data_IF_515631969175
#
_entry.id   IF_515631969175
#
_cell.length_a   1.000
_cell.length_b   1.000
_cell.length_c   1.000
_cell.angle_alpha   90.00
_cell.angle_beta   90.00
_cell.angle_gamma   90.00
#
_symmetry.space_group_name_H-M   'P 1'
#
loop_
_entity.id
_entity.type
_entity.pdbx_description
1 polymer ?
#
# COMPACT_ATOMS: atom_id res chain seq x y z
N UNK A 1 -2.57 6.25 18.04
CA UNK A 1 -3.11 6.12 16.98
C UNK A 1 -4.02 6.66 16.59
N UNK A 2 -4.85 8.01 15.78
CA UNK A 2 -5.83 8.11 15.12
C UNK A 2 -6.33 7.22 13.91
N UNK A 3 -7.57 7.16 13.73
CA UNK A 3 -7.74 6.50 12.81
C UNK A 3 -7.09 7.35 11.11
N UNK A 4 -6.72 7.04 10.31
CA UNK A 4 -6.23 7.24 9.30
C UNK A 4 -7.47 7.65 8.31
N UNK A 5 -7.23 8.76 7.32
CA UNK A 5 -8.83 9.18 6.26
C UNK A 5 -8.46 8.13 5.60
N UNK A 6 -9.68 7.19 4.96
CA UNK A 6 -10.02 6.29 3.85
C UNK A 6 -10.20 7.24 2.17
N UNK A 7 -10.09 6.88 1.27
CA UNK A 7 -8.69 6.85 1.56
C UNK A 7 -7.44 7.75 1.96
N UNK A 8 -6.34 7.05 2.36
CA UNK A 8 -5.04 8.15 3.26
C UNK A 8 -4.29 8.44 2.34
N UNK A 9 -3.99 9.91 2.86
CA UNK A 9 -2.83 10.77 1.18
C UNK A 9 -1.78 10.74 2.13
N UNK A 10 -0.66 10.85 1.09
CA UNK A 10 0.40 10.02 1.10
C UNK A 10 1.36 10.67 2.21
N UNK A 11 0.95 12.35 2.81
CA UNK A 11 1.54 12.83 4.16
C UNK A 11 1.17 12.04 5.00
N UNK A 12 -0.07 11.49 5.47
CA UNK A 12 -0.34 10.78 6.51
C UNK A 12 -0.38 9.05 6.93
N UNK A 13 0.27 8.32 5.22
CA UNK A 13 0.99 7.61 5.38
C UNK A 13 2.04 7.03 6.53
N UNK A 14 1.30 5.82 7.21
CA UNK A 14 2.32 5.31 8.86
C UNK A 14 4.11 5.31 8.36
N UNK A 15 4.78 5.98 8.44
CA UNK A 15 6.26 5.10 8.94
C UNK A 15 6.17 3.87 9.61
N UNK A 16 6.00 2.60 9.18
CA UNK A 16 5.97 1.60 10.13
C UNK A 16 7.10 0.92 10.40
N UNK A 17 8.37 1.76 10.14
CA UNK A 17 9.78 0.86 10.91
C UNK A 17 9.82 0.25 11.99
N UNK A 18 9.75 -1.40 11.95
CA UNK A 18 10.35 -2.13 12.87
C UNK A 18 8.71 -2.35 13.59
N UNK A 19 8.94 -3.04 14.99
CA UNK A 19 7.51 -3.78 15.04
C UNK A 19 6.85 -2.73 15.86
N UNK A 20 7.20 -2.56 16.75
CA UNK A 20 6.39 -1.58 17.64
C UNK A 20 5.18 -0.67 16.73
N UNK A 21 5.88 0.28 15.75
CA UNK A 21 5.23 1.04 14.90
C UNK A 21 4.30 0.90 13.99
N UNK A 22 4.54 -0.58 13.66
CA UNK A 22 4.20 -1.52 12.70
C UNK A 22 3.15 -2.00 13.37
N UNK A 23 2.82 -3.06 14.80
CA UNK A 23 2.02 -3.35 15.49
C UNK A 23 0.75 -2.10 16.18
N UNK A 24 1.51 -1.03 16.23
CA UNK A 24 0.60 0.27 16.67
C UNK A 24 -0.41 0.77 15.40
N UNK A 25 0.21 0.61 14.22
CA UNK A 25 -0.27 1.38 12.98
C UNK A 25 -1.50 0.07 12.64
N UNK A 26 -1.03 -1.22 12.23
CA UNK A 26 -1.68 -2.44 12.27
C UNK A 26 -3.13 -2.63 13.41
N UNK A 27 -2.97 -2.17 14.44
CA UNK A 27 -3.96 -2.44 15.91
C UNK A 27 -4.92 -1.40 14.97
N UNK A 28 -4.55 -0.18 14.65
CA UNK A 28 -5.51 1.40 14.41
C UNK A 28 -6.45 1.01 13.42
N UNK A 29 -5.79 0.20 12.58
CA UNK A 29 -6.37 -0.25 11.18
C UNK A 29 -7.16 -1.00 11.41
N UNK A 30 -7.24 -2.33 12.16
CA UNK A 30 -8.13 -2.99 12.71
C UNK A 30 -9.18 -2.47 13.48
N UNK A 31 -9.28 -1.29 14.76
CA UNK A 31 -9.75 -1.24 15.22
C UNK A 31 -10.96 0.06 14.30
N UNK A 32 -10.38 0.47 13.53
CA UNK A 32 -11.01 1.29 12.83
C UNK A 32 -12.07 0.68 11.28
N UNK A 33 -11.93 -0.49 11.21
CA UNK A 33 -12.41 -1.65 10.54
C UNK A 33 -11.79 -1.29 8.76
N UNK A 34 -10.74 -0.82 8.40
CA UNK A 34 -9.80 0.17 7.87
C UNK A 34 -9.30 -1.12 6.97
N UNK A 35 -8.53 -0.93 5.79
CA UNK A 35 -7.35 -1.06 4.83
C UNK A 35 -6.29 -0.22 5.61
N UNK A 36 -5.48 -1.72 5.77
CA UNK A 36 -3.92 -0.89 6.29
C UNK A 36 -3.40 -1.24 5.43
N UNK A 37 -2.23 0.24 5.64
CA UNK A 37 -1.53 0.45 4.75
C UNK A 37 -0.23 1.24 5.44
N UNK A 38 0.31 0.98 5.14
CA UNK A 38 1.94 1.64 6.04
C UNK A 38 3.49 1.39 4.70
N UNK A 39 4.29 2.34 5.27
CA UNK A 39 5.44 2.14 4.76
C UNK A 39 6.56 1.73 5.86
N UNK A 40 7.59 0.57 4.91
CA UNK A 40 9.03 0.21 6.33
C UNK A 40 10.37 0.57 5.58
N UNK A 41 11.18 0.93 6.14
CA UNK A 41 12.81 1.16 5.83
C UNK A 41 13.59 0.15 5.90
N UNK A 42 13.91 -0.33 5.02
CA UNK A 42 14.47 -1.78 4.82
C UNK A 42 16.17 -1.59 4.20
N UNK A 43 16.96 -1.03 5.26
CA UNK A 43 18.45 -0.32 5.03
C UNK A 43 17.92 1.06 3.90
N UNK A 44 18.54 0.93 2.98
CA UNK A 44 18.48 2.49 1.74
C UNK A 44 17.37 2.27 1.28
N UNK A 45 16.51 1.08 1.58
CA UNK A 45 15.27 0.67 0.40
C UNK A 45 14.35 1.14 1.83
N UNK A 46 12.99 1.20 0.91
CA UNK A 46 11.40 1.55 1.52
C UNK A 46 10.55 0.04 0.89
N UNK A 47 9.92 -0.63 1.58
CA UNK A 47 8.49 -1.27 1.38
C UNK A 47 7.17 -0.57 1.58
N UNK A 48 6.26 -1.04 1.08
CA UNK A 48 4.60 -0.65 0.89
C UNK A 48 4.22 -1.76 1.34
N UNK A 49 3.51 -1.66 2.53
CA UNK A 49 2.28 -2.76 2.66
C UNK A 49 0.97 -2.59 2.69
N UNK A 50 0.28 -3.03 2.26
CA UNK A 50 -1.69 -3.27 2.78
C UNK A 50 -1.59 -4.50 2.82
N UNK A 51 -2.75 -4.77 3.97
CA UNK A 51 -3.76 -5.63 3.82
C UNK A 51 -4.72 -5.67 4.27
N UNK A 52 -6.23 -5.81 3.34
CA UNK A 52 -7.18 -5.72 3.34
C UNK A 52 -8.21 -6.37 4.62
N UNK A 53 -7.34 -7.55 4.99
CA UNK A 53 -7.68 -7.98 6.03
C UNK A 53 -8.07 -7.50 7.87
N UNK A 54 -7.71 -6.55 7.33
CA UNK A 54 -7.78 -5.39 8.28
C UNK A 54 -9.39 -4.61 8.38
N UNK A 55 -9.85 -4.38 7.04
CA UNK A 55 -10.90 -3.59 6.65
C UNK A 55 -12.13 -4.54 7.38
N UNK A 56 -13.64 -4.16 7.22
CA UNK A 56 -14.75 -4.40 7.96
C UNK A 56 -14.58 -5.64 6.90
N UNK A 57 -15.60 -7.14 7.70
CA UNK A 57 -15.82 -8.19 6.98
C UNK A 57 -16.73 -7.96 5.01
N UNK A 58 -17.34 -6.97 5.25
CA UNK A 58 -18.12 -6.72 3.74
C UNK A 58 -16.94 -5.93 2.88
N UNK A 59 -16.23 -5.92 3.37
CA UNK A 59 -14.79 -4.63 2.29
C UNK A 59 -14.33 -6.06 1.14
N UNK A 60 -14.63 -6.28 0.06
CA UNK A 60 -14.62 -7.07 -0.84
C UNK A 60 -13.67 -6.41 -1.92
N UNK A 61 -12.10 -6.49 -2.35
CA UNK A 61 -11.90 -6.38 -3.44
C UNK A 61 -11.80 -7.09 -4.64
N UNK A 62 -12.52 -5.84 -5.82
CA UNK A 62 -13.40 -6.84 -7.04
C UNK A 62 -11.82 -7.31 -7.83
N UNK A 63 -12.36 -8.10 -8.79
CA UNK A 63 -11.13 -8.69 -9.57
C UNK A 63 -10.77 -7.85 -10.63
N UNK A 64 -11.43 -6.55 -11.31
CA UNK A 64 -10.79 -5.59 -11.71
C UNK A 64 -9.76 -4.67 -10.87
N UNK A 65 -10.32 -4.23 -9.71
CA UNK A 65 -9.18 -3.64 -9.07
C UNK A 65 -8.03 -4.73 -8.56
N UNK A 66 -8.26 -5.61 -8.32
CA UNK A 66 -7.09 -6.96 -8.12
C UNK A 66 -6.18 -7.10 -9.72
N UNK A 67 -6.64 -6.77 -10.68
CA UNK A 67 -5.95 -7.14 -11.82
C UNK A 67 -5.52 -5.65 -12.04
N UNK A 68 -5.67 -4.48 -11.84
CA UNK A 68 -5.27 -3.11 -11.91
C UNK A 68 -4.35 -2.95 -11.14
N UNK A 69 -4.12 -3.52 -9.92
CA UNK A 69 -3.16 -3.27 -8.48
C UNK A 69 -2.09 -4.59 -9.37
N UNK A 70 -2.64 -5.58 -10.05
CA UNK A 70 -1.98 -6.63 -10.56
C UNK A 70 -0.47 -5.69 -11.55
N UNK A 71 -1.19 -5.26 -12.93
CA UNK A 71 -0.83 -5.24 -13.94
C UNK A 71 0.42 -3.88 -13.33
N UNK A 72 -0.50 -2.84 -12.63
CA UNK A 72 0.39 -1.46 -12.07
C UNK A 72 2.05 -2.07 -11.52
N UNK A 73 2.10 -3.07 -9.97
CA UNK A 73 3.33 -3.89 -9.73
C UNK A 73 4.01 -4.11 -10.97
N UNK A 74 3.05 -4.93 -12.01
CA UNK A 74 4.21 -5.94 -12.98
C UNK A 74 4.48 -4.71 -14.01
N UNK A 75 4.26 -3.57 -13.86
CA UNK A 75 4.98 -2.10 -14.51
C UNK A 75 5.96 -1.74 -13.31
N UNK A 76 5.53 -1.29 -12.35
CA UNK A 76 6.95 -0.73 -11.93
C UNK A 76 8.27 -1.78 -11.30
N UNK A 77 7.49 -3.22 -11.40
CA UNK A 77 9.09 -4.42 -11.83
C UNK A 77 9.79 -3.68 -12.90
N UNK A 78 9.29 -3.80 -14.05
CA UNK A 78 10.03 -3.62 -15.58
C UNK A 78 10.54 -2.16 -15.28
N UNK A 79 9.79 -1.42 -14.96
CA UNK A 79 10.76 0.30 -14.49
C UNK A 79 12.28 -0.47 -13.81
N UNK A 80 11.70 -0.99 -12.81
CA UNK A 80 13.36 -1.09 -11.49
C UNK A 80 12.97 -0.33 -10.41
N UNK A 81 11.37 -0.21 -10.41
CA UNK A 81 11.13 0.85 -8.91
C UNK A 81 10.96 0.04 -8.06
N UNK A 82 10.38 -0.88 -8.26
CA UNK A 82 10.51 -2.17 -7.08
C UNK A 82 10.87 -3.58 -7.78
N UNK A 83 11.38 -3.91 -6.33
CA UNK A 83 12.42 -5.40 -6.87
C UNK A 83 11.25 -6.47 -7.09
N UNK A 84 12.05 -7.48 -8.00
CA UNK A 84 11.62 -8.70 -8.12
C UNK A 84 11.30 -9.24 -6.97
N UNK A 85 10.59 -9.93 -6.77
CA UNK A 85 9.32 -10.23 -5.51
C UNK A 85 8.94 -9.53 -4.02
N UNK A 86 8.34 -8.45 -4.84
CA UNK A 86 7.05 -7.76 -4.44
C UNK A 86 5.46 -8.86 -4.74
N UNK A 87 5.06 -9.33 -3.42
CA UNK A 87 4.12 -10.16 -3.32
C UNK A 87 2.62 -9.65 -3.23
N UNK A 88 1.70 -10.04 -4.48
CA UNK A 88 0.64 -9.79 -3.82
C UNK A 88 -0.74 -10.83 -3.67
N UNK A 89 -0.59 -11.24 -2.28
CA UNK A 89 -1.56 -12.14 -2.28
C UNK A 89 -3.11 -11.41 -2.54
N UNK A 90 -3.63 -12.67 -2.24
CA UNK A 90 -5.70 -12.11 -2.49
C UNK A 90 -5.99 -10.72 -2.32
N UNK A 91 -5.15 -10.91 -0.58
CA UNK A 91 -5.34 -9.55 0.33
C UNK A 91 -4.31 -8.62 0.85
N UNK A 92 -3.13 -9.06 1.16
CA UNK A 92 -2.05 -8.59 1.42
C UNK A 92 -1.21 -8.11 0.41
N UNK A 93 -0.86 -7.08 0.24
CA UNK A 93 0.34 -6.54 -1.00
C UNK A 93 1.66 -5.41 -0.63
N UNK A 94 2.19 -6.03 -0.76
CA UNK A 94 4.09 -5.59 -0.56
C UNK A 94 4.91 -5.31 -1.90
N UNK A 95 5.05 -4.36 -2.04
CA UNK A 95 5.83 -3.44 -3.30
C UNK A 95 7.16 -3.32 -2.86
N UNK A 96 8.36 -3.91 -2.61
CA UNK A 96 9.70 -4.00 -2.01
C UNK A 96 10.50 -2.78 -3.15
N UNK A 97 11.55 -2.42 -2.28
CA UNK A 97 12.82 -1.76 -3.00
C UNK A 97 12.69 -0.34 -3.77
N UNK A 98 11.81 0.27 -2.65
CA UNK A 98 11.36 1.73 -3.73
C UNK A 98 12.34 2.61 -2.87
N UNK A 99 12.78 3.61 -3.72
CA UNK A 99 14.28 4.74 -3.52
C UNK A 99 13.83 5.12 -2.29
N UNK A 100 12.73 5.64 -2.55
CA UNK A 100 12.66 7.00 -1.50
C UNK A 100 11.24 7.02 -0.51
N UNK A 101 11.28 7.45 0.63
CA UNK A 101 10.15 8.11 1.54
C UNK A 101 8.93 8.44 0.63
N UNK A 102 9.39 9.25 -0.12
CA UNK A 102 8.20 10.17 -0.48
C UNK A 102 7.53 9.19 -1.82
N UNK A 103 8.48 8.65 -2.60
CA UNK A 103 7.67 7.65 -3.47
C UNK A 103 7.06 6.56 -2.70
N UNK A 104 7.50 6.15 -1.47
CA UNK A 104 6.91 4.87 -1.31
C UNK A 104 5.20 5.12 -0.29
N UNK A 105 5.56 6.69 0.16
CA UNK A 105 4.09 7.10 0.43
C UNK A 105 3.13 7.16 -0.39
N UNK A 106 3.59 7.72 -1.64
CA UNK A 106 2.58 7.90 -3.54
C UNK A 106 2.03 7.09 -3.28
N UNK A 107 2.70 5.68 -3.42
CA UNK A 107 2.32 4.34 -4.04
C UNK A 107 1.91 4.08 -2.86
N UNK A 108 2.03 3.85 -1.45
CA UNK A 108 0.81 3.54 -0.20
C UNK A 108 -0.44 3.99 -0.65
N UNK A 109 -0.16 5.63 -0.85
CA UNK A 109 -1.66 6.37 -0.63
C UNK A 109 -2.34 5.80 -2.16
N UNK A 110 -1.91 5.58 -3.21
CA UNK A 110 -2.39 5.53 -4.56
C UNK A 110 -2.91 3.43 -4.53
N UNK A 111 -2.18 2.48 -3.99
CA UNK A 111 -2.74 1.76 -3.37
C UNK A 111 -3.47 1.62 -2.73
N UNK A 112 -3.95 1.99 -1.69
CA UNK A 112 -4.54 1.95 -0.52
C UNK A 112 -6.02 2.95 -1.36
N UNK A 113 -6.20 3.90 -2.40
CA UNK A 113 -6.99 4.33 -2.76
C UNK A 113 -7.88 3.37 -3.77
N UNK A 114 -7.28 2.64 -4.60
CA UNK A 114 -7.19 1.34 -5.13
C UNK A 114 -8.14 0.52 -4.81
N UNK A 115 -7.52 0.09 -3.47
CA UNK A 115 -8.09 -0.94 -2.55
C UNK A 115 -9.80 -0.55 -1.83
N UNK A 116 -10.01 0.54 -2.39
CA UNK A 116 -11.38 1.11 -2.45
C UNK A 116 -12.39 1.68 -3.20
N UNK A 117 -12.02 1.40 -4.20
CA UNK A 117 -12.31 0.84 -6.13
C UNK A 117 -11.49 2.33 -6.61
N UNK A 118 -11.03 3.21 -6.23
CA UNK A 118 -10.57 4.40 -6.72
C UNK A 118 -9.07 3.94 -7.52
N UNK A 119 -8.96 3.46 -8.72
CA UNK A 119 -7.99 2.79 -9.62
C UNK A 119 -6.70 3.87 -10.04
N UNK A 120 -7.40 5.38 -10.24
CA UNK A 120 -7.20 6.29 -10.97
C UNK A 120 -5.61 6.86 -10.49
N UNK A 121 -5.75 6.72 -8.84
CA UNK A 121 -4.30 6.91 -8.26
C UNK A 121 -3.27 6.77 -8.66
N UNK A 122 -3.02 5.03 -8.92
CA UNK A 122 -2.80 3.68 -9.18
C UNK A 122 -2.04 3.75 -10.28
N UNK A 123 -2.73 3.84 -11.37
CA UNK A 123 -2.93 4.48 -12.62
C UNK A 123 -1.98 5.24 -12.76
N UNK A 124 -1.46 6.43 -12.10
CA UNK A 124 -0.99 7.86 -12.44
C UNK A 124 0.17 7.31 -11.93
N UNK A 125 0.11 7.39 -10.82
CA UNK A 125 1.69 7.04 -10.04
C UNK A 125 2.45 6.22 -10.51
N UNK A 126 2.31 4.89 -11.13
CA UNK A 126 3.11 3.93 -12.21
C UNK A 126 2.87 4.45 -13.68
N UNK A 127 2.30 6.04 -14.55
CA UNK A 127 3.00 6.19 -15.20
C UNK A 127 3.78 7.42 -15.99
N UNK A 128 4.07 8.01 -14.30
CA UNK A 128 5.26 8.79 -13.97
C UNK A 128 6.95 7.89 -14.06
N UNK A 129 6.42 6.74 -14.16
CA UNK A 129 7.98 5.63 -13.80
C UNK A 129 8.51 5.48 -15.33
#
# INVERSE_FOLDING_TARGET
MQPLPTPCPADLIPNATGLKPFNAAYQAAKTACAVYVGIERRGQLWTVKADALTAAPQHAVDDTTHDAIRAATLRLARSGEIRPGSGLGPVHYTLNGVKSEDRARELAAALHAALYGDVEPLTRAVSAS
#
